data_IF_151507803426
#
_entry.id   IF_151507803426
#
_cell.length_a   1.000
_cell.length_b   1.000
_cell.length_c   1.000
_cell.angle_alpha   90.00
_cell.angle_beta   90.00
_cell.angle_gamma   90.00
#
_symmetry.space_group_name_H-M   'P 1'
#
loop_
_entity.id
_entity.type
_entity.pdbx_description
1 polymer ?
#
# COMPACT_ATOMS: atom_id res chain seq x y z
N UNK A 1 -22.91 11.71 12.68
CA UNK A 1 -21.95 10.35 12.84
C UNK A 1 -21.29 10.33 11.56
N UNK A 2 -19.84 10.14 11.74
CA UNK A 2 -18.99 10.06 10.83
C UNK A 2 -18.33 8.54 10.31
N UNK A 3 -18.37 8.31 9.16
CA UNK A 3 -18.17 6.25 8.90
C UNK A 3 -17.51 6.81 8.15
N UNK A 4 -16.09 5.63 8.19
CA UNK A 4 -14.96 5.07 7.77
C UNK A 4 -15.46 3.82 6.93
N UNK A 5 -15.42 3.75 6.01
CA UNK A 5 -16.26 2.40 5.08
C UNK A 5 -14.76 2.33 3.94
N UNK A 6 -14.04 1.04 4.13
CA UNK A 6 -12.90 0.33 3.52
C UNK A 6 -13.97 -1.01 2.50
N UNK A 7 -13.46 -1.16 1.84
CA UNK A 7 -13.33 -2.39 0.87
C UNK A 7 -11.55 -2.64 0.32
N UNK A 8 -11.37 -4.11 -0.03
CA UNK A 8 -10.27 -4.46 -0.26
C UNK A 8 -10.36 -5.69 -0.68
N UNK A 9 -9.74 -5.98 -1.91
CA UNK A 9 -9.64 -7.51 -2.72
C UNK A 9 -8.25 -7.89 -2.91
N UNK A 10 -7.65 -9.08 -2.71
CA UNK A 10 -6.08 -9.32 -2.70
C UNK A 10 -6.00 -10.75 -3.62
N UNK A 11 -5.14 -10.78 -3.99
CA UNK A 11 -4.95 -11.70 -4.82
C UNK A 11 -3.55 -12.57 -4.56
N UNK A 12 -3.15 -13.49 -4.15
CA UNK A 12 -1.83 -14.13 -3.62
C UNK A 12 -1.36 -15.47 -4.73
N UNK A 13 0.01 -14.99 -4.99
CA UNK A 13 0.80 -16.25 -5.60
C UNK A 13 1.40 -17.30 -4.94
N UNK A 14 0.91 -18.28 -4.31
CA UNK A 14 1.33 -19.35 -3.15
C UNK A 14 2.21 -20.45 -3.96
N UNK A 15 3.50 -20.50 -4.03
CA UNK A 15 3.91 -21.98 -4.45
C UNK A 15 3.62 -23.04 -3.23
N UNK A 16 3.18 -24.48 -4.18
CA UNK A 16 2.79 -25.36 -3.96
C UNK A 16 3.49 -26.26 -2.73
N UNK A 17 3.64 -25.55 -0.97
CA UNK A 17 4.37 -26.16 -0.12
C UNK A 17 3.53 -26.36 0.52
N UNK A 18 3.48 -27.63 1.96
CA UNK A 18 2.16 -28.07 2.16
C UNK A 18 2.84 -27.77 3.61
N UNK A 19 1.35 -27.06 3.69
CA UNK A 19 1.04 -26.60 5.81
C UNK A 19 1.16 -25.30 5.20
N UNK A 20 0.17 -24.47 5.20
CA UNK A 20 -0.27 -23.05 5.63
C UNK A 20 -1.65 -23.25 6.57
N UNK A 21 -1.56 -22.42 7.68
CA UNK A 21 -2.99 -22.53 8.93
C UNK A 21 -4.09 -21.44 8.08
N UNK A 22 -5.31 -21.51 7.55
CA UNK A 22 -6.42 -20.68 6.82
C UNK A 22 -6.66 -19.85 8.10
N UNK A 23 -5.89 -18.93 8.02
CA UNK A 23 -6.64 -17.73 8.97
C UNK A 23 -7.26 -16.58 7.78
N UNK A 24 -8.74 -16.85 7.93
CA UNK A 24 -9.71 -15.42 8.02
C UNK A 24 -9.65 -14.41 8.24
N UNK A 25 -8.48 -13.54 8.39
CA UNK A 25 -8.14 -12.57 9.50
C UNK A 25 -8.15 -11.25 8.08
N UNK A 26 -8.88 -10.15 8.57
CA UNK A 26 -8.53 -9.32 7.61
C UNK A 26 -7.22 -8.55 8.24
N UNK A 27 -6.34 -8.36 6.93
CA UNK A 27 -5.04 -7.82 7.58
C UNK A 27 -4.38 -7.50 6.07
N UNK A 28 -4.31 -6.14 6.22
CA UNK A 28 -3.54 -4.82 5.64
C UNK A 28 -1.98 -5.25 6.21
N UNK A 29 -1.03 -5.37 4.93
CA UNK A 29 0.09 -5.23 5.02
C UNK A 29 1.46 -6.41 4.57
N UNK A 30 2.33 -6.23 4.85
CA UNK A 30 3.99 -7.28 4.26
C UNK A 30 4.06 -8.10 4.94
N UNK A 31 3.96 -9.69 4.56
CA UNK A 31 4.30 -10.93 5.27
C UNK A 31 2.78 -11.37 5.44
N UNK A 32 1.66 -10.87 5.76
CA UNK A 32 0.59 -11.14 6.68
C UNK A 32 -0.19 -11.92 6.12
N UNK A 33 0.16 -12.84 5.11
CA UNK A 33 -1.02 -14.07 5.26
C UNK A 33 -0.24 -15.31 4.54
N UNK A 34 0.87 -15.98 5.92
CA UNK A 34 1.68 -17.00 5.21
C UNK A 34 2.76 -16.76 3.94
N UNK A 35 3.52 -17.59 3.57
CA UNK A 35 4.16 -17.76 2.51
C UNK A 35 3.78 -17.45 1.31
N UNK A 36 4.00 -16.19 0.29
CA UNK A 36 3.49 -16.50 -0.93
C UNK A 36 4.87 -15.59 -1.66
N UNK A 37 4.97 -16.28 -2.90
CA UNK A 37 5.59 -15.46 -3.84
C UNK A 37 5.64 -14.10 -4.82
N UNK A 38 4.44 -13.83 -4.85
CA UNK A 38 3.63 -12.37 -5.00
C UNK A 38 2.32 -12.44 -4.55
N UNK A 39 2.02 -11.21 -4.38
CA UNK A 39 1.31 -10.28 -3.71
C UNK A 39 0.03 -9.03 -4.39
N UNK A 40 -0.95 -8.98 -4.51
CA UNK A 40 -1.53 -7.68 -4.92
C UNK A 40 -3.07 -7.76 -4.27
N UNK A 41 -2.85 -6.29 -3.83
CA UNK A 41 -4.06 -5.88 -3.18
C UNK A 41 -4.69 -4.29 -4.01
N UNK A 42 -5.36 -4.76 -4.20
CA UNK A 42 -6.73 -3.24 -4.62
C UNK A 42 -7.35 -2.81 -3.59
N UNK A 43 -7.96 -1.66 -3.01
CA UNK A 43 -8.70 -1.69 -2.38
C UNK A 43 -9.19 -0.03 -2.39
N UNK A 44 -10.33 0.86 -1.93
CA UNK A 44 -11.14 1.52 -1.81
C UNK A 44 -11.73 2.32 -0.53
N UNK A 45 -11.43 3.31 -0.02
CA UNK A 45 -11.77 3.53 1.55
C UNK A 45 -12.92 5.50 0.57
N UNK A 46 -13.79 5.51 1.22
CA UNK A 46 -14.54 6.61 1.91
C UNK A 46 -15.10 6.85 3.19
N UNK A 47 -14.52 8.48 3.61
CA UNK A 47 -14.75 8.89 4.67
C UNK A 47 -15.81 9.75 4.57
N UNK A 48 -17.08 9.72 5.05
CA UNK A 48 -18.23 10.47 5.47
C UNK A 48 -17.98 11.74 6.29
N UNK A 49 -17.01 12.28 6.53
CA UNK A 49 -16.62 12.99 8.11
C UNK A 49 -16.97 14.42 6.79
N UNK A 50 -16.93 15.56 7.59
CA UNK A 50 -16.94 16.94 6.68
C UNK A 50 -15.49 17.58 6.56
N UNK A 51 -15.36 18.17 5.64
CA UNK A 51 -13.92 18.45 5.40
C UNK A 51 -14.49 19.95 4.77
N UNK A 52 -12.71 20.63 5.02
CA UNK A 52 -12.98 22.25 4.46
C UNK A 52 -12.57 22.06 3.15
N UNK A 53 -12.89 22.75 2.09
CA UNK A 53 -12.56 22.68 1.00
C UNK A 53 -11.33 23.45 0.76
N UNK A 54 -10.23 22.75 0.39
CA UNK A 54 -9.27 23.44 -0.29
C UNK A 54 -8.68 24.35 -1.02
N UNK A 55 -10.14 24.38 -2.29
CA UNK A 55 -9.74 25.10 -3.45
C UNK A 55 -10.96 25.85 -3.63
N UNK A 56 -12.41 25.63 -2.83
CA UNK A 56 -13.35 26.68 -2.91
C UNK A 56 -13.20 27.25 -1.56
N UNK A 57 -13.26 28.94 -2.14
CA UNK A 57 -13.87 30.21 -1.03
C UNK A 57 -15.01 30.15 -0.36
N UNK A 58 -15.78 30.43 0.29
CA UNK A 58 -17.11 30.91 0.69
C UNK A 58 -16.95 32.91 0.41
N UNK A 59 -17.87 33.12 0.00
CA UNK A 59 -17.94 34.72 -0.01
C UNK A 59 -17.54 35.44 0.56
N UNK A 60 -17.73 35.06 2.32
CA UNK A 60 -17.33 35.12 3.68
C UNK A 60 -15.78 34.98 3.72
N UNK A 61 -14.84 34.49 2.98
CA UNK A 61 -13.52 34.35 2.89
C UNK A 61 -13.03 33.38 3.63
N UNK A 62 -14.33 32.02 4.09
CA UNK A 62 -13.98 30.52 4.84
C UNK A 62 -13.90 29.71 3.70
N UNK A 63 -12.99 29.01 4.33
CA UNK A 63 -13.24 27.33 3.12
C UNK A 63 -14.77 26.87 3.38
N UNK A 64 -15.20 26.75 2.14
CA UNK A 64 -16.50 26.12 2.08
C UNK A 64 -16.41 24.56 2.62
N UNK A 65 -17.47 24.62 3.39
CA UNK A 65 -17.44 22.61 3.89
C UNK A 65 -17.99 21.76 3.13
N UNK A 66 -17.54 20.45 2.64
CA UNK A 66 -17.56 19.55 1.92
C UNK A 66 -17.71 17.98 2.66
N UNK A 67 -18.73 17.84 2.12
CA UNK A 67 -18.75 16.41 2.92
C UNK A 67 -18.44 15.70 2.02
N UNK A 68 -17.61 14.09 2.68
CA UNK A 68 -17.08 13.19 1.81
C UNK A 68 -15.24 13.05 1.72
N UNK A 69 -15.01 12.32 1.83
CA UNK A 69 -13.30 11.86 1.43
C UNK A 69 -13.40 10.50 0.80
N UNK A 70 -12.85 10.36 -0.33
CA UNK A 70 -12.31 9.09 -1.11
C UNK A 70 -11.13 8.57 -1.36
N UNK A 71 -10.60 7.72 -2.03
CA UNK A 71 -9.72 7.29 -2.37
C UNK A 71 -9.53 5.70 -2.71
N UNK A 72 -8.61 5.47 -2.97
CA UNK A 72 -7.75 4.07 -3.78
C UNK A 72 -6.45 3.53 -3.69
N UNK A 73 -6.44 2.26 -3.34
CA UNK A 73 -4.90 2.29 -3.32
C UNK A 73 -4.84 1.27 -3.92
N UNK A 74 -3.13 0.97 -4.65
CA UNK A 74 -2.72 -0.35 -4.73
C UNK A 74 -1.45 -1.13 -3.93
N UNK A 75 -1.36 -2.37 -3.76
CA UNK A 75 -0.15 -2.30 -2.80
C UNK A 75 0.04 -3.91 -3.82
N UNK A 76 1.90 -4.50 -4.65
CA UNK A 76 2.42 -5.04 -4.39
C UNK A 76 3.05 -5.70 -3.97
N UNK A 77 3.59 -6.85 -3.80
CA UNK A 77 4.68 -7.62 -3.24
C UNK A 77 4.91 -8.60 -4.24
N UNK A 78 6.25 -9.10 -4.78
CA UNK A 78 6.92 -10.36 -5.82
C UNK A 78 8.35 -10.67 -5.54
N UNK A 79 8.56 -11.72 -5.13
CA UNK A 79 9.72 -12.27 -4.77
C UNK A 79 10.21 -12.52 -6.19
N UNK A 80 11.12 -11.84 -6.63
CA UNK A 80 12.17 -11.70 -8.36
C UNK A 80 12.78 -12.22 -8.18
N UNK A 81 13.92 -13.13 -7.35
CA UNK A 81 14.95 -13.96 -6.90
C UNK A 81 14.59 -14.73 -5.56
N UNK A 82 14.70 -16.08 -5.44
CA UNK A 82 15.22 -17.07 -4.40
C UNK A 82 16.35 -17.91 -4.64
N UNK A 83 17.26 -17.89 -4.02
CA UNK A 83 18.44 -18.89 -4.46
C UNK A 83 17.85 -20.65 -4.03
N UNK A 84 18.10 -21.66 -4.78
CA UNK A 84 17.70 -23.04 -4.91
C UNK A 84 18.23 -23.80 -4.08
N UNK A 85 19.65 -23.28 -3.35
CA UNK A 85 20.66 -23.93 -2.60
C UNK A 85 19.90 -23.29 -1.06
N UNK A 86 19.91 -22.30 -0.97
CA UNK A 86 19.56 -21.52 0.06
C UNK A 86 18.19 -20.51 0.00
N UNK A 87 16.96 -21.29 0.71
CA UNK A 87 15.65 -20.66 0.13
C UNK A 87 15.73 -19.43 1.36
N UNK A 88 16.33 -19.24 2.18
CA UNK A 88 15.81 -17.86 3.03
C UNK A 88 16.57 -16.69 2.66
N UNK A 89 17.57 -16.76 1.21
CA UNK A 89 18.48 -16.23 0.53
C UNK A 89 17.29 -15.07 -0.71
N UNK A 90 16.54 -14.37 -0.70
CA UNK A 90 15.79 -13.73 -1.91
C UNK A 90 15.82 -12.34 -1.86
N UNK A 91 15.03 -12.36 -2.91
CA UNK A 91 15.37 -10.52 -3.43
C UNK A 91 13.64 -10.39 -3.51
N UNK A 92 13.22 -9.46 -2.84
CA UNK A 92 11.53 -9.22 -3.31
C UNK A 92 11.45 -7.81 -3.58
N UNK A 93 10.66 -7.24 -4.52
CA UNK A 93 10.11 -6.13 -4.92
C UNK A 93 8.88 -5.81 -4.21
N UNK A 94 8.99 -4.48 -3.78
CA UNK A 94 7.22 -3.64 -3.27
C UNK A 94 7.13 -2.76 -4.10
N UNK A 95 5.82 -2.11 -4.33
CA UNK A 95 5.02 -1.10 -4.82
C UNK A 95 3.62 -0.55 -4.01
N UNK A 96 3.79 0.68 -3.58
CA UNK A 96 2.41 1.00 -3.62
C UNK A 96 2.17 2.53 -3.63
N UNK A 97 0.96 2.16 -4.28
CA UNK A 97 0.34 3.18 -4.99
C UNK A 97 -1.02 3.68 -4.35
N UNK A 98 -1.60 5.11 -4.06
CA UNK A 98 -2.66 5.96 -3.31
C UNK A 98 -2.94 6.62 -4.07
N UNK A 99 -3.96 7.17 -4.43
CA UNK A 99 -4.87 8.26 -4.94
C UNK A 99 -6.29 8.68 -3.91
N UNK A 100 -5.79 9.73 -3.38
CA UNK A 100 -7.14 10.62 -2.81
C UNK A 100 -7.77 11.75 -3.39
N UNK A 101 -8.91 12.15 -2.61
CA UNK A 101 -9.58 13.25 -3.36
C UNK A 101 -8.83 14.35 -2.80
N UNK A 102 -8.39 14.90 -4.28
CA UNK A 102 -8.15 15.95 -4.27
C UNK A 102 -8.52 17.67 -4.05
N UNK A 103 -9.55 17.62 -3.62
CA UNK A 103 -10.09 18.55 -3.24
C UNK A 103 -10.29 18.97 -1.71
N UNK A 104 -9.93 17.62 -1.09
CA UNK A 104 -10.38 17.85 0.26
C UNK A 104 -8.68 17.19 1.29
N UNK A 105 -7.47 16.65 0.20
CA UNK A 105 -6.53 16.43 0.57
C UNK A 105 -5.42 17.12 -0.19
N UNK A 106 -4.24 17.56 0.45
CA UNK A 106 -3.20 18.48 -0.39
C UNK A 106 -2.54 17.84 -1.35
N UNK A 107 -2.41 16.00 -1.15
CA UNK A 107 -1.75 15.18 -1.33
C UNK A 107 -2.56 14.20 -2.70
N UNK A 108 -2.81 14.83 -3.87
CA UNK A 108 -3.49 14.10 -4.90
C UNK A 108 -3.18 12.45 -4.73
N UNK A 109 -2.17 12.34 -5.41
CA UNK A 109 -1.01 11.00 -5.36
C UNK A 109 0.15 10.77 -4.63
N UNK A 110 0.42 9.62 -4.28
CA UNK A 110 1.49 9.03 -3.66
C UNK A 110 1.53 7.53 -4.14
N UNK A 111 2.58 7.39 -4.53
CA UNK A 111 3.76 6.63 -5.10
C UNK A 111 4.97 5.82 -4.00
N UNK A 112 5.70 4.69 -4.11
CA UNK A 112 6.50 4.51 -3.58
C UNK A 112 7.12 3.08 -3.75
N UNK A 113 8.14 2.41 -3.62
CA UNK A 113 8.80 1.23 -4.44
C UNK A 113 9.95 0.86 -3.84
N UNK A 114 10.75 -0.17 -3.60
CA UNK A 114 11.60 -0.32 -2.94
C UNK A 114 11.90 -2.33 -3.14
N UNK A 115 13.08 -2.65 -2.40
CA UNK A 115 13.58 -4.24 -2.18
C UNK A 115 14.12 -4.39 -1.09
N UNK A 116 13.98 -5.39 -1.13
CA UNK A 116 14.51 -6.01 0.36
C UNK A 116 15.71 -7.31 -0.34
N UNK A 117 16.42 -7.29 0.03
CA UNK A 117 17.41 -8.17 0.42
C UNK A 117 17.47 -9.46 1.16
N UNK A 118 17.38 -10.33 1.73
CA UNK A 118 17.64 -11.25 2.70
C UNK A 118 18.70 -12.12 2.25
N UNK A 119 19.55 -12.38 3.45
CA UNK A 119 20.83 -13.61 3.45
C UNK A 119 21.90 -13.37 2.48
N UNK A 120 21.89 -12.26 1.72
CA UNK A 120 22.83 -11.44 1.11
C UNK A 120 24.61 -11.22 1.84
N UNK A 121 24.44 -11.67 3.13
CA UNK A 121 25.80 -11.39 3.66
C UNK A 121 26.11 -12.68 4.50
N UNK A 122 27.49 -13.39 3.82
CA UNK A 122 27.89 -14.69 4.27
C UNK A 122 28.08 -14.62 5.64
N UNK A 123 27.52 -16.00 6.27
CA UNK A 123 27.06 -16.36 7.94
C UNK A 123 26.19 -15.24 8.46
N UNK A 124 25.49 -14.32 7.34
CA UNK A 124 24.24 -14.02 8.05
C UNK A 124 23.18 -13.96 7.36
N UNK A 125 22.86 -15.46 7.37
CA UNK A 125 21.71 -15.56 5.97
C UNK A 125 20.33 -15.35 6.39
N UNK A 126 20.28 -14.47 7.90
CA UNK A 126 19.11 -13.80 8.31
C UNK A 126 19.05 -12.28 8.28
N UNK A 127 19.67 -11.72 7.90
CA UNK A 127 19.71 -10.67 7.65
C UNK A 127 19.35 -10.05 6.54
N UNK A 128 18.50 -8.71 6.78
CA UNK A 128 18.12 -8.21 5.64
C UNK A 128 17.88 -6.50 5.64
N UNK A 129 18.22 -6.26 4.24
CA UNK A 129 18.87 -5.21 3.77
C UNK A 129 17.46 -4.66 2.80
N UNK A 130 16.82 -3.26 3.32
CA UNK A 130 15.95 -2.50 2.42
C UNK A 130 16.43 -1.28 1.82
N UNK A 131 15.86 -1.41 0.25
CA UNK A 131 15.73 0.18 -0.65
C UNK A 131 14.45 0.57 -1.08
N UNK A 132 14.18 2.05 -0.70
CA UNK A 132 12.62 2.29 -0.50
C UNK A 132 12.83 3.58 -1.20
N UNK A 133 12.19 3.88 -2.25
CA UNK A 133 11.64 5.65 -2.89
C UNK A 133 10.36 5.60 -2.63
N UNK A 134 9.96 6.56 -2.37
CA UNK A 134 8.86 7.65 -2.66
C UNK A 134 8.67 8.62 -2.77
N UNK A 135 7.18 9.03 -3.43
CA UNK A 135 6.94 10.56 -4.25
C UNK A 135 5.71 10.88 -3.74
N UNK A 136 5.23 11.67 -3.48
CA UNK A 136 4.15 12.42 -2.75
C UNK A 136 4.05 14.02 -3.73
N UNK A 137 2.83 13.49 -4.63
CA UNK A 137 2.78 14.53 -5.60
C UNK A 137 1.22 15.34 -5.55
N UNK A 138 1.55 16.77 -6.01
CA UNK A 138 0.15 17.62 -5.61
C UNK A 138 -0.76 17.66 -7.18
N UNK A 139 -1.79 17.84 -7.16
CA UNK A 139 -2.47 18.21 -8.49
C UNK A 139 -2.25 19.47 -8.71
N UNK A 140 -1.43 19.30 -10.35
CA UNK A 140 -1.67 20.90 -10.91
C UNK A 140 -2.68 20.94 -11.61
N UNK A 141 -3.85 21.70 -11.49
CA UNK A 141 -4.39 22.18 -12.31
C UNK A 141 -3.92 23.43 -13.68
N UNK A 142 -3.68 23.41 -14.41
CA UNK A 142 -3.65 24.38 -15.43
C UNK A 142 -5.27 24.63 -16.10
#
# INVERSE_FOLDING_TARGET
MTALVVGEAVYLNRPLVIEQPRTRAFRIGRNCCGTYTGKLAVGAWYYTARFNDLTRMRPDGQPARRRGSRGFYLLADQTVYQNNHDPNQQITLFGQFGIGDPRVSRFAYYSGSGLTLVGFIPRRDQDELGFAVAAAQWISVH
#
